data_IF_668632861348
#
_entry.id   IF_668632861348
#
_cell.length_a   1.000
_cell.length_b   1.000
_cell.length_c   1.000
_cell.angle_alpha   90.00
_cell.angle_beta   90.00
_cell.angle_gamma   90.00
#
_symmetry.space_group_name_H-M   'P 1'
#
loop_
_entity.id
_entity.type
_entity.pdbx_description
1 polymer ?
#
# COMPACT_ATOMS: atom_id res chain seq x y z
N UNK A 1 13.38 8.70 -15.30
CA UNK A 1 12.35 8.23 -14.77
C UNK A 1 12.48 8.46 -13.22
N UNK A 2 13.49 8.54 -12.38
CA UNK A 2 13.69 8.70 -10.66
C UNK A 2 13.28 10.01 -10.22
N UNK A 3 13.03 11.11 -11.31
CA UNK A 3 12.81 12.46 -10.96
C UNK A 3 11.29 12.86 -10.16
N UNK A 4 10.74 12.02 -11.41
CA UNK A 4 8.77 11.70 -11.06
C UNK A 4 8.57 11.19 -9.55
N UNK A 5 9.30 10.16 -9.19
CA UNK A 5 9.42 9.69 -7.95
C UNK A 5 10.04 10.46 -6.54
N UNK A 6 10.80 11.44 -7.28
CA UNK A 6 11.54 12.11 -5.95
C UNK A 6 10.93 13.17 -5.74
N UNK A 7 9.74 13.96 -6.46
CA UNK A 7 8.76 14.86 -6.88
C UNK A 7 7.31 14.38 -5.92
N UNK A 8 7.14 12.83 -5.48
CA UNK A 8 6.44 12.80 -4.82
C UNK A 8 5.27 12.03 -5.58
N UNK A 9 5.63 12.06 -6.98
CA UNK A 9 4.42 11.03 -7.88
C UNK A 9 4.45 9.66 -7.69
N UNK A 10 3.05 8.90 -7.43
CA UNK A 10 3.02 7.71 -7.65
C UNK A 10 1.93 7.24 -8.40
N UNK A 11 1.45 6.12 -8.88
CA UNK A 11 0.98 5.22 -9.17
C UNK A 11 -0.52 5.62 -8.45
N UNK A 12 -1.79 5.81 -9.36
CA UNK A 12 -3.10 6.58 -9.26
C UNK A 12 -3.71 4.84 -8.58
N UNK A 13 -4.57 5.18 -7.62
CA UNK A 13 -5.51 3.95 -7.73
C UNK A 13 -6.03 3.56 -8.53
N UNK A 14 -5.98 1.94 -8.38
CA UNK A 14 -6.82 0.81 -9.77
C UNK A 14 -8.21 1.32 -8.85
N UNK A 15 -9.59 1.43 -10.29
CA UNK A 15 -10.80 1.26 -10.22
C UNK A 15 -11.85 0.55 -8.91
N UNK A 16 -10.57 -0.76 -9.08
CA UNK A 16 -11.60 -1.89 -8.11
C UNK A 16 -10.75 -2.41 -7.03
N UNK A 17 -9.82 -1.19 -6.42
CA UNK A 17 -9.16 -1.01 -5.01
C UNK A 17 -9.82 -0.66 -4.33
N UNK A 18 -9.58 -1.39 -2.83
CA UNK A 18 -10.23 -0.80 -1.93
C UNK A 18 -9.44 0.15 -0.85
N UNK A 19 -9.95 1.10 -0.80
CA UNK A 19 -9.17 2.56 -0.12
C UNK A 19 -7.90 1.68 1.10
N UNK A 20 -8.48 0.91 1.50
CA UNK A 20 -7.44 0.17 2.69
C UNK A 20 -6.03 -0.62 2.04
N UNK A 21 -6.57 -1.20 0.94
CA UNK A 21 -4.94 -2.29 0.63
C UNK A 21 -4.89 -0.90 -0.39
N UNK A 22 -5.38 -0.09 -1.23
CA UNK A 22 -4.56 1.02 -1.76
C UNK A 22 -3.61 1.62 -0.72
N UNK A 23 -4.04 2.25 0.91
CA UNK A 23 -3.15 2.67 1.86
C UNK A 23 -1.91 1.66 2.20
N UNK A 24 -2.39 0.47 1.72
CA UNK A 24 -1.04 -0.36 2.10
C UNK A 24 -0.49 -0.31 1.28
N UNK A 25 -0.34 -0.72 0.13
CA UNK A 25 0.59 -0.14 -1.48
C UNK A 25 1.07 0.99 -1.03
N UNK A 26 0.46 2.07 -0.80
CA UNK A 26 0.92 3.80 -0.65
C UNK A 26 1.90 3.77 0.32
N UNK A 27 1.88 3.13 1.60
CA UNK A 27 2.95 2.98 2.93
C UNK A 27 4.16 2.47 2.53
N UNK A 28 3.95 1.65 1.23
CA UNK A 28 5.57 0.54 0.49
C UNK A 28 6.10 1.74 -0.05
N UNK A 29 5.62 2.63 -0.78
CA UNK A 29 6.28 3.70 -1.71
C UNK A 29 6.57 4.92 -0.95
N UNK A 30 6.76 5.10 0.87
CA UNK A 30 7.26 6.34 1.87
C UNK A 30 8.87 6.82 0.92
N UNK A 31 8.94 8.26 0.96
CA UNK A 31 10.40 8.69 0.34
C UNK A 31 11.66 8.15 1.07
N UNK A 32 11.39 7.90 2.38
CA UNK A 32 12.08 7.95 3.61
C UNK A 32 12.17 5.88 3.54
N UNK A 33 13.17 5.77 3.39
CA UNK A 33 12.98 4.03 3.33
C UNK A 33 12.80 3.53 5.08
N UNK A 34 13.35 3.85 5.97
CA UNK A 34 12.73 3.64 7.25
C UNK A 34 11.36 3.97 7.29
N UNK A 35 10.17 5.02 6.60
CA UNK A 35 8.72 4.67 7.04
C UNK A 35 8.28 3.62 6.34
N UNK A 36 8.82 2.68 5.48
CA UNK A 36 8.20 1.79 4.81
C UNK A 36 7.83 0.61 5.64
N UNK A 37 6.65 -0.18 5.67
CA UNK A 37 6.33 -1.21 6.47
C UNK A 37 7.16 -2.31 5.99
N UNK A 38 7.85 -3.13 7.26
CA UNK A 38 8.58 -4.04 7.17
C UNK A 38 7.99 -5.32 6.50
N UNK A 39 8.60 -6.21 5.93
CA UNK A 39 7.90 -7.44 4.96
C UNK A 39 6.76 -8.22 6.26
N UNK A 40 7.17 -8.17 7.40
CA UNK A 40 6.32 -8.63 8.23
C UNK A 40 4.83 -7.66 8.60
N UNK A 41 5.15 -6.76 8.74
CA UNK A 41 4.01 -5.39 8.83
C UNK A 41 3.34 -6.05 7.68
N UNK A 42 3.75 -5.64 6.38
CA UNK A 42 2.71 -5.67 5.45
C UNK A 42 2.41 -7.04 4.82
N UNK A 43 2.92 -8.39 5.30
CA UNK A 43 2.44 -9.62 5.58
C UNK A 43 0.78 -9.27 6.52
N UNK A 44 1.29 -8.91 7.59
CA UNK A 44 -0.03 -8.85 8.73
C UNK A 44 -1.09 -7.71 8.23
N UNK A 45 -0.81 -7.09 7.81
CA UNK A 45 -1.68 -5.95 7.10
C UNK A 45 -2.80 -6.34 5.61
N UNK A 46 -2.21 -7.25 4.74
CA UNK A 46 -2.68 -7.83 3.79
C UNK A 46 -3.58 -9.05 4.87
N UNK A 47 -3.26 -9.77 5.33
CA UNK A 47 -4.09 -10.84 5.93
C UNK A 47 -4.90 -10.33 6.77
N UNK A 48 -4.89 -9.23 7.21
CA UNK A 48 -6.12 -8.74 8.15
C UNK A 48 -7.24 -8.45 6.92
N UNK A 49 -6.76 -7.61 6.18
CA UNK A 49 -7.43 -6.81 4.97
C UNK A 49 -7.87 -8.60 4.30
N UNK A 50 -7.46 -9.38 3.61
CA UNK A 50 -7.91 -10.48 3.09
C UNK A 50 -9.14 -11.18 4.45
N UNK A 51 -9.13 -11.37 5.64
CA UNK A 51 -9.49 -11.56 6.68
C UNK A 51 -11.13 -10.71 6.40
N UNK A 52 -11.23 -9.34 6.57
CA UNK A 52 -11.74 -8.40 6.22
C UNK A 52 -12.62 -8.33 4.80
N UNK A 53 -12.14 -8.53 3.81
CA UNK A 53 -12.63 -8.50 2.48
C UNK A 53 -13.45 -10.08 2.55
N UNK A 54 -13.13 -10.89 3.25
CA UNK A 54 -14.08 -12.42 3.57
C UNK A 54 -15.51 -12.33 4.13
N UNK A 55 -15.52 -11.49 5.14
CA UNK A 55 -16.72 -10.59 5.39
C UNK A 55 -18.25 -9.95 4.61
N UNK A 56 -17.64 -9.83 3.48
CA UNK A 56 -17.81 -8.57 2.47
C UNK A 56 -18.56 -9.38 1.44
N UNK A 57 -18.36 -10.78 0.88
CA UNK A 57 -18.57 -11.72 -0.02
C UNK A 57 -19.77 -12.81 0.26
#
# INVERSE_FOLDING_TARGET
MAVFLRDGYRLAQPDSCPDELYGLMAACWMTAPEDRPSMTQLLAGLQEFSAALGHYI
#
